data_IF_245163006006
#
_entry.id   IF_245163006006
#
_cell.length_a   1.000
_cell.length_b   1.000
_cell.length_c   1.000
_cell.angle_alpha   90.00
_cell.angle_beta   90.00
_cell.angle_gamma   90.00
#
_symmetry.space_group_name_H-M   'P 1'
#
loop_
_entity.id
_entity.type
_entity.pdbx_description
1 polymer ?
#
# COMPACT_ATOMS: atom_id res chain seq x y z
N UNK A 1 -5.98 -11.77 12.71
CA UNK A 1 -7.56 -10.70 13.56
C UNK A 1 -6.94 -9.81 14.01
N UNK A 2 -7.22 -8.54 13.63
CA UNK A 2 -7.33 -7.34 14.68
C UNK A 2 -8.36 -7.11 14.98
N UNK A 3 -8.67 -6.63 16.29
CA UNK A 3 -9.60 -6.18 17.12
C UNK A 3 -9.36 -4.40 17.82
N UNK A 4 -10.56 -4.31 17.96
CA UNK A 4 -10.19 -2.18 18.52
C UNK A 4 -9.82 -2.27 19.72
N UNK A 5 -9.17 -1.28 20.29
CA UNK A 5 -8.65 -0.78 21.19
C UNK A 5 -9.59 -0.88 22.73
N UNK A 6 -10.43 -0.42 22.17
CA UNK A 6 -11.98 -1.07 23.43
C UNK A 6 -12.45 -2.34 23.53
N UNK A 7 -12.35 -3.22 22.83
CA UNK A 7 -12.22 -4.50 22.80
C UNK A 7 -10.99 -5.16 23.67
N UNK A 8 -9.89 -4.67 23.61
CA UNK A 8 -8.31 -4.46 24.16
C UNK A 8 -8.66 -3.93 24.91
N UNK A 9 -9.00 -2.92 25.54
CA UNK A 9 -9.37 -2.40 26.75
C UNK A 9 -9.71 -3.42 27.75
N UNK A 10 -10.74 -4.11 27.27
CA UNK A 10 -11.93 -4.94 28.30
C UNK A 10 -11.27 -6.00 28.82
N UNK A 11 -10.10 -6.74 27.67
CA UNK A 11 -9.89 -7.83 28.50
C UNK A 11 -8.16 -7.29 28.81
N UNK A 12 -8.01 -6.17 28.76
CA UNK A 12 -6.03 -6.21 29.23
C UNK A 12 -6.76 -5.41 30.92
N UNK A 13 -7.65 -4.71 30.93
CA UNK A 13 -8.32 -4.07 32.18
C UNK A 13 -7.68 -5.35 33.52
N UNK A 14 -8.34 -6.45 33.07
CA UNK A 14 -8.57 -7.77 33.88
C UNK A 14 -7.01 -8.32 34.36
N UNK A 15 -6.62 -8.23 33.08
CA UNK A 15 -5.30 -8.91 32.94
C UNK A 15 -4.60 -8.54 34.72
N UNK A 16 -3.68 -9.62 35.47
CA UNK A 16 -2.75 -9.58 36.59
C UNK A 16 -1.54 -10.03 36.83
N UNK A 17 -1.03 -10.19 37.64
CA UNK A 17 0.50 -10.17 38.06
C UNK A 17 1.08 -9.67 37.64
N UNK A 18 2.74 -9.61 37.28
CA UNK A 18 3.67 -8.84 37.35
C UNK A 18 3.61 -7.38 36.44
N UNK A 19 3.85 -6.52 36.90
CA UNK A 19 3.48 -5.21 36.53
C UNK A 19 4.53 -5.29 34.61
N UNK A 20 3.86 -4.82 33.28
CA UNK A 20 5.03 -4.95 32.52
C UNK A 20 6.00 -3.99 32.52
N UNK A 21 7.39 -4.10 31.63
CA UNK A 21 8.44 -3.36 31.79
C UNK A 21 7.89 -1.62 30.89
N UNK A 22 8.35 -0.24 31.64
CA UNK A 22 8.17 0.83 31.20
C UNK A 22 7.87 1.07 29.69
N UNK A 23 8.60 0.26 28.74
CA UNK A 23 8.74 0.64 27.29
C UNK A 23 7.15 -0.09 27.01
N UNK A 24 6.74 -1.20 27.49
CA UNK A 24 5.50 -2.17 27.01
C UNK A 24 4.33 -1.27 27.56
N UNK A 25 4.35 -0.33 28.46
CA UNK A 25 3.19 0.43 29.01
C UNK A 25 2.49 1.19 27.52
N UNK A 26 1.25 0.80 27.43
CA UNK A 26 0.59 1.53 25.83
C UNK A 26 -0.27 2.66 26.69
N UNK A 27 -1.52 3.07 25.75
CA UNK A 27 -2.07 4.48 26.57
C UNK A 27 -3.40 4.43 26.84
N UNK A 28 -4.13 3.16 27.18
CA UNK A 28 -5.18 3.08 28.22
C UNK A 28 -5.28 3.33 29.62
N UNK A 29 -6.06 4.05 30.22
CA UNK A 29 -6.30 4.44 31.50
C UNK A 29 -5.75 3.56 32.55
N UNK A 30 -4.96 2.57 32.26
CA UNK A 30 -4.29 1.88 33.50
C UNK A 30 -3.43 1.10 33.18
N UNK A 31 -2.57 0.42 34.31
CA UNK A 31 -1.60 -0.35 34.34
C UNK A 31 -1.37 -1.50 33.83
N UNK A 32 -0.61 -1.74 32.93
CA UNK A 32 -0.56 -3.14 32.20
C UNK A 32 0.07 -4.20 32.90
N UNK A 33 -0.44 -5.12 32.48
CA UNK A 33 0.06 -6.82 33.41
C UNK A 33 0.69 -7.37 32.30
N UNK A 34 1.32 -8.43 32.68
CA UNK A 34 1.77 -9.79 32.22
C UNK A 34 0.90 -10.87 31.87
N UNK A 35 0.09 -10.73 32.90
CA UNK A 35 -0.73 -12.16 33.41
C UNK A 35 -0.07 -12.89 34.59
N UNK A 36 -0.98 -13.98 34.30
CA UNK A 36 -1.32 -14.99 33.44
C UNK A 36 -3.18 -15.21 33.62
N UNK A 37 -3.64 -14.05 34.79
CA UNK A 37 -4.92 -14.22 34.35
C UNK A 37 -5.71 -13.26 35.61
N UNK A 38 -6.91 -13.45 35.86
CA UNK A 38 -7.80 -13.58 35.20
C UNK A 38 -8.32 -14.25 34.40
N UNK A 39 -8.17 -13.53 33.27
CA UNK A 39 -8.76 -12.90 32.26
C UNK A 39 -8.70 -13.99 31.25
N UNK A 40 -9.81 -14.83 30.77
CA UNK A 40 -9.91 -15.95 29.71
C UNK A 40 -10.57 -15.43 28.53
N UNK A 41 -10.06 -15.76 27.54
CA UNK A 41 -10.60 -15.32 26.10
C UNK A 41 -10.65 -16.54 25.43
N UNK A 42 -12.01 -16.78 24.38
CA UNK A 42 -12.26 -17.34 23.33
C UNK A 42 -11.07 -17.05 22.27
N UNK A 43 -10.89 -17.23 20.88
CA UNK A 43 -10.47 -16.74 19.90
C UNK A 43 -11.28 -18.05 19.39
N UNK A 44 -11.90 -17.75 18.32
CA UNK A 44 -12.46 -18.41 17.24
C UNK A 44 -12.32 -17.36 15.95
N UNK A 45 -11.35 -18.04 14.99
CA UNK A 45 -11.10 -17.68 13.63
C UNK A 45 -11.91 -18.53 12.36
N UNK A 46 -12.96 -18.16 11.93
CA UNK A 46 -13.50 -18.71 11.24
C UNK A 46 -13.30 -18.09 9.56
N UNK A 47 -13.08 -18.95 8.61
CA UNK A 47 -12.35 -19.16 7.31
C UNK A 47 -12.54 -17.97 6.61
N UNK A 48 -11.73 -16.97 6.42
CA UNK A 48 -11.70 -15.65 5.37
C UNK A 48 -11.73 -16.15 4.36
N UNK A 49 -12.92 -16.67 3.52
CA UNK A 49 -13.36 -17.01 1.97
C UNK A 49 -12.92 -15.46 1.09
N UNK A 50 -12.30 -14.68 1.32
CA UNK A 50 -11.70 -13.39 0.51
C UNK A 50 -10.50 -14.04 0.12
N UNK A 51 -9.96 -14.86 0.90
CA UNK A 51 -8.04 -15.61 0.31
C UNK A 51 -8.53 -16.95 -0.38
N UNK A 52 -9.83 -17.52 -0.19
CA UNK A 52 -9.74 -18.63 -1.57
C UNK A 52 -9.75 -18.02 -2.90
N UNK A 53 -8.62 -18.41 -3.59
CA UNK A 53 -8.63 -18.77 -5.12
C UNK A 53 -7.63 -17.66 -5.80
N UNK A 54 -7.44 -17.42 -7.16
CA UNK A 54 -6.96 -16.67 -7.57
C UNK A 54 -7.64 -15.37 -8.08
N UNK A 55 -7.61 -14.42 -8.07
CA UNK A 55 -8.47 -12.92 -8.27
C UNK A 55 -7.60 -12.53 -9.66
N UNK A 56 -8.11 -11.66 -10.05
CA UNK A 56 -7.37 -10.91 -11.46
C UNK A 56 -7.41 -9.83 -11.10
N UNK A 57 -6.06 -8.67 -11.15
CA UNK A 57 -5.57 -8.00 -10.59
C UNK A 57 -5.10 -7.05 -11.95
N UNK A 58 -5.65 -5.55 -11.85
CA UNK A 58 -5.37 -4.52 -13.31
C UNK A 58 -4.60 -3.52 -12.92
N UNK A 59 -3.15 -3.49 -13.03
CA UNK A 59 -2.60 -2.66 -13.31
C UNK A 59 -2.86 -1.73 -14.23
N UNK A 60 -2.79 -0.26 -14.00
CA UNK A 60 -3.24 0.92 -15.31
C UNK A 60 -2.10 1.80 -15.91
N UNK A 61 -2.03 2.15 -16.88
CA UNK A 61 -0.63 2.95 -17.22
C UNK A 61 -0.86 4.08 -18.00
N UNK A 62 -0.58 5.09 -18.20
CA UNK A 62 -0.59 6.09 -18.93
C UNK A 62 0.84 6.08 -19.22
N UNK A 63 1.03 6.48 -20.29
CA UNK A 63 2.55 6.72 -20.82
C UNK A 63 3.02 7.89 -22.02
N UNK A 64 4.01 8.77 -21.69
CA UNK A 64 3.98 9.90 -22.34
C UNK A 64 5.32 9.74 -22.77
N UNK A 65 5.28 9.02 -24.50
CA UNK A 65 7.01 8.85 -25.33
C UNK A 65 7.64 9.87 -25.38
N UNK A 66 9.30 9.91 -24.67
CA UNK A 66 9.96 10.60 -24.96
C UNK A 66 10.35 11.14 -26.10
N UNK A 67 10.66 12.40 -26.84
CA UNK A 67 11.31 12.93 -28.07
C UNK A 67 12.64 12.65 -28.11
N UNK A 68 13.71 12.47 -27.15
CA UNK A 68 14.96 12.22 -27.74
C UNK A 68 15.36 10.55 -26.96
N UNK A 69 15.02 10.68 -25.95
CA UNK A 69 15.13 9.42 -25.05
C UNK A 69 14.26 8.05 -24.50
N UNK A 70 13.47 7.95 -25.81
CA UNK A 70 12.07 6.88 -25.66
C UNK A 70 12.24 5.50 -24.66
N UNK A 71 13.12 5.08 -24.59
CA UNK A 71 14.08 3.64 -23.86
C UNK A 71 14.20 4.23 -22.61
N UNK A 72 14.47 5.56 -22.55
CA UNK A 72 14.87 6.15 -20.73
C UNK A 72 13.30 6.19 -20.06
N UNK A 73 13.01 5.32 -18.87
CA UNK A 73 11.74 5.34 -18.32
C UNK A 73 11.91 5.83 -17.01
N UNK A 74 11.07 7.24 -16.84
CA UNK A 74 10.52 7.74 -15.30
C UNK A 74 9.38 7.57 -14.80
N UNK A 75 9.56 6.32 -13.99
CA UNK A 75 8.23 5.54 -13.30
C UNK A 75 7.52 6.82 -12.31
N UNK A 76 6.64 7.06 -12.49
CA UNK A 76 5.52 7.54 -11.43
C UNK A 76 4.60 7.12 -10.53
N UNK A 77 4.72 6.25 -9.56
CA UNK A 77 3.76 4.91 -9.50
C UNK A 77 2.46 5.64 -7.71
N UNK A 78 1.48 4.99 -7.78
CA UNK A 78 0.82 4.75 -6.49
C UNK A 78 -0.40 3.51 -6.32
N UNK A 79 -0.16 3.03 -5.87
CA UNK A 79 -1.38 2.26 -5.80
C UNK A 79 -2.40 2.20 -5.51
N UNK A 80 -3.68 1.77 -6.00
CA UNK A 80 -5.08 2.29 -6.30
C UNK A 80 -6.09 1.43 -4.79
N UNK A 81 -5.69 0.00 -4.85
CA UNK A 81 -6.13 -1.17 -4.06
C UNK A 81 -6.25 -0.30 -2.29
N UNK A 82 -7.49 -0.51 -1.55
CA UNK A 82 -7.46 -0.19 -0.36
C UNK A 82 -8.36 -0.97 0.78
N UNK A 83 -7.91 -1.81 2.08
CA UNK A 83 -8.83 -2.21 2.73
C UNK A 83 -10.01 -1.58 3.01
N UNK A 84 -10.37 -0.07 3.12
CA UNK A 84 -11.34 0.69 2.63
C UNK A 84 -11.93 1.45 2.09
N UNK A 85 -12.73 2.64 2.69
CA UNK A 85 -12.64 3.76 2.02
C UNK A 85 -11.01 4.52 0.90
N UNK A 86 -10.30 4.13 1.83
CA UNK A 86 -8.77 4.19 1.15
C UNK A 86 -8.42 6.00 1.05
N UNK A 87 -8.84 6.87 1.43
CA UNK A 87 -8.91 8.01 1.16
C UNK A 87 -6.93 8.29 1.44
N UNK A 88 -6.71 8.05 2.90
CA UNK A 88 -5.14 8.28 2.38
C UNK A 88 -4.01 6.98 1.81
N UNK A 89 -5.21 6.17 2.47
CA UNK A 89 -4.11 4.81 1.74
C UNK A 89 -5.12 4.09 1.04
N UNK A 90 -4.74 4.38 -0.39
CA UNK A 90 -3.86 5.21 -0.92
C UNK A 90 -4.59 6.33 -2.45
N UNK A 91 -5.68 6.43 -2.10
CA UNK A 91 -6.44 7.07 -2.87
C UNK A 91 -6.31 8.63 -3.17
N UNK A 92 -5.25 9.03 -1.62
CA UNK A 92 -4.62 10.30 -1.91
C UNK A 92 -3.43 10.61 -2.71
N UNK A 93 -2.60 9.27 -3.09
CA UNK A 93 -1.59 9.01 -3.52
C UNK A 93 -1.93 8.83 -5.36
N UNK A 94 -3.07 7.73 -5.25
CA UNK A 94 -3.32 7.61 -7.01
C UNK A 94 -4.13 9.07 -7.58
N UNK A 95 -4.84 10.02 -6.90
CA UNK A 95 -5.24 11.34 -7.38
C UNK A 95 -4.11 11.91 -7.94
N UNK A 96 -2.80 12.20 -7.16
CA UNK A 96 -1.40 13.13 -7.14
C UNK A 96 -1.00 12.38 -8.18
N UNK A 97 -0.86 11.20 -8.95
CA UNK A 97 -0.79 10.48 -10.16
C UNK A 97 -1.58 10.94 -11.35
N UNK A 98 -2.56 10.80 -11.26
CA UNK A 98 -3.96 11.34 -11.93
C UNK A 98 -3.44 12.83 -12.02
N UNK A 99 -2.98 13.79 -11.36
CA UNK A 99 -3.34 15.14 -11.26
C UNK A 99 -1.84 15.48 -12.56
N UNK A 100 -1.28 14.87 -12.21
CA UNK A 100 0.41 14.52 -12.59
C UNK A 100 0.16 14.52 -14.51
N UNK A 101 -0.47 13.29 -14.20
CA UNK A 101 -0.51 12.71 -15.82
C UNK A 101 -1.07 13.73 -16.32
N UNK A 102 -2.45 14.27 -15.90
CA UNK A 102 -2.80 15.28 -16.33
C UNK A 102 -2.48 16.58 -16.85
N UNK A 103 -1.83 17.29 -15.89
CA UNK A 103 -0.28 18.38 -16.13
C UNK A 103 0.37 17.92 -17.25
N UNK A 104 0.92 16.86 -17.15
CA UNK A 104 1.70 16.67 -18.20
C UNK A 104 1.04 16.20 -19.42
N UNK A 105 0.08 15.96 -19.74
CA UNK A 105 -0.80 15.69 -20.74
C UNK A 105 -1.24 16.89 -21.43
N UNK A 106 -1.31 18.24 -20.87
CA UNK A 106 -1.76 19.28 -21.18
C UNK A 106 -0.01 20.06 -21.73
N UNK A 107 0.98 20.12 -21.13
CA UNK A 107 1.52 20.18 -21.78
C UNK A 107 2.39 19.78 -22.84
N UNK A 108 1.78 18.15 -22.77
CA UNK A 108 2.43 17.99 -24.27
C UNK A 108 1.52 18.18 -25.71
N UNK A 109 0.16 18.44 -25.45
CA UNK A 109 -0.89 19.27 -26.05
C UNK A 109 -0.30 20.36 -26.17
N UNK A 110 0.30 21.25 -26.16
CA UNK A 110 0.97 22.56 -25.94
C UNK A 110 2.16 22.56 -26.61
N UNK A 111 2.48 21.24 -27.41
CA UNK A 111 3.60 20.55 -28.29
C UNK A 111 5.17 20.60 -27.48
N UNK A 112 5.36 20.56 -26.14
CA UNK A 112 6.49 20.17 -25.40
C UNK A 112 6.19 18.81 -24.96
N UNK A 113 7.25 17.94 -25.27
CA UNK A 113 7.46 16.59 -25.23
C UNK A 113 8.60 16.88 -24.22
N UNK A 114 8.40 15.58 -23.03
CA UNK A 114 9.93 15.36 -22.69
C UNK A 114 10.84 14.51 -22.80
N UNK A 115 11.97 14.83 -22.90
CA UNK A 115 13.09 14.15 -23.51
C UNK A 115 13.22 12.84 -22.86
N UNK A 116 12.92 12.01 -22.06
CA UNK A 116 12.24 10.75 -21.96
C UNK A 116 11.44 10.34 -21.62
N UNK A 117 10.97 9.32 -21.87
CA UNK A 117 9.80 8.27 -21.82
C UNK A 117 8.95 9.07 -20.52
N UNK A 118 7.97 9.17 -19.86
CA UNK A 118 7.27 8.94 -18.54
C UNK A 118 5.98 8.07 -18.59
N UNK A 119 5.78 7.09 -17.40
CA UNK A 119 4.94 6.02 -16.95
C UNK A 119 4.38 6.13 -15.78
N UNK A 120 2.99 6.63 -16.30
CA UNK A 120 1.84 7.12 -14.79
C UNK A 120 1.59 5.59 -14.38
N UNK A 121 1.93 5.33 -13.09
CA UNK A 121 1.21 3.61 -13.09
C UNK A 121 0.04 3.88 -12.01
N UNK A 122 -0.92 3.21 -12.07
CA UNK A 122 -1.99 2.93 -10.82
C UNK A 122 -2.05 0.90 -10.36
N UNK A 123 -1.28 0.51 -9.21
CA UNK A 123 -0.94 -0.64 -9.05
C UNK A 123 -1.69 -1.14 -8.79
N UNK A 124 -2.54 -2.53 -8.62
CA UNK A 124 -3.25 -3.41 -7.90
C UNK A 124 -2.67 -4.18 -6.86
N UNK A 125 -3.37 -4.72 -5.76
CA UNK A 125 -3.33 -5.67 -4.54
C UNK A 125 -1.76 -5.45 -4.00
N UNK A 126 -1.37 -3.98 -4.21
CA UNK A 126 -0.67 -3.49 -2.49
C UNK A 126 -0.28 -4.07 -1.72
N UNK A 127 -1.94 -4.31 -1.15
CA UNK A 127 -2.40 -3.72 0.41
C UNK A 127 -1.79 -6.14 0.72
N UNK A 128 -2.04 -6.54 -0.53
CA UNK A 128 -1.80 -8.40 -0.32
C UNK A 128 -0.84 -8.08 -0.81
N UNK A 129 0.59 -7.66 -0.62
CA UNK A 129 2.32 -7.56 -0.52
C UNK A 129 2.64 -7.10 -1.80
N UNK A 130 2.48 -5.93 -2.00
CA UNK A 130 2.82 -5.21 -3.29
C UNK A 130 2.37 -6.28 -4.90
N UNK A 131 1.55 -6.91 -4.71
CA UNK A 131 1.33 -7.85 -5.78
C UNK A 131 1.35 -7.57 -7.05
N UNK A 132 1.12 -5.93 -7.77
CA UNK A 132 0.52 -5.45 -9.02
C UNK A 132 2.11 -5.00 -9.57
N UNK A 133 2.45 -4.21 -8.42
CA UNK A 133 3.88 -3.41 -9.25
C UNK A 133 5.07 -4.45 -9.25
N UNK A 134 5.08 -5.90 -8.16
CA UNK A 134 5.55 -6.81 -7.89
C UNK A 134 5.99 -7.63 -9.58
N UNK A 135 4.86 -8.32 -9.74
CA UNK A 135 4.62 -9.06 -11.10
C UNK A 135 4.70 -7.83 -12.30
N UNK A 136 4.58 -6.81 -12.37
CA UNK A 136 4.87 -5.76 -13.01
C UNK A 136 6.84 -5.55 -13.61
N UNK A 137 7.36 -5.93 -12.42
CA UNK A 137 8.95 -5.93 -12.46
C UNK A 137 9.36 -7.15 -13.11
N UNK A 138 8.49 -8.06 -12.58
CA UNK A 138 9.15 -9.63 -12.76
C UNK A 138 8.78 -9.98 -14.55
N UNK A 139 7.56 -9.53 -15.07
CA UNK A 139 7.69 -9.42 -16.18
C UNK A 139 8.51 -9.07 -17.35
N UNK A 140 8.71 -7.96 -16.55
CA UNK A 140 9.43 -6.99 -17.76
C UNK A 140 10.65 -6.40 -17.13
N UNK A 141 11.62 -7.73 -16.31
CA UNK A 141 12.98 -6.54 -15.67
C UNK A 141 13.91 -6.55 -16.45
N UNK A 142 14.11 -7.57 -17.67
CA UNK A 142 15.55 -6.85 -18.82
C UNK A 142 15.16 -5.91 -19.01
N UNK A 143 13.75 -4.98 -19.70
CA UNK A 143 13.91 -3.74 -19.92
C UNK A 143 14.46 -2.37 -19.10
N UNK A 144 13.25 -2.80 -17.88
CA UNK A 144 13.29 -1.83 -16.31
C UNK A 144 15.15 -1.72 -16.64
N UNK A 145 15.80 -2.90 -16.24
CA UNK A 145 16.91 -3.12 -15.49
C UNK A 145 17.97 -2.30 -16.64
N UNK A 146 17.73 -1.90 -18.27
CA UNK A 146 18.27 -1.04 -18.73
C UNK A 146 17.63 -0.28 -18.99
N UNK A 147 16.58 0.38 -18.96
CA UNK A 147 15.75 1.14 -19.40
C UNK A 147 15.02 2.49 -18.24
N UNK A 148 14.67 1.44 -16.80
CA UNK A 148 14.58 2.41 -15.68
C UNK A 148 15.57 3.48 -15.26
N UNK A 149 14.91 5.13 -15.22
CA UNK A 149 15.96 6.04 -14.69
C UNK A 149 15.37 5.82 -13.21
N UNK A 150 14.48 6.33 -13.09
CA UNK A 150 13.87 6.42 -11.42
C UNK A 150 12.25 5.84 -11.23
N UNK A 151 12.28 5.30 -10.54
CA UNK A 151 10.77 5.14 -9.74
C UNK A 151 10.59 6.23 -9.02
N UNK A 152 9.28 6.67 -8.99
CA UNK A 152 9.09 7.81 -7.93
C UNK A 152 7.44 7.43 -7.45
#
# INVERSE_FOLDING_TARGET
MPISYGNASELLSGVRGRDVPAGWQGGLPFRYHVGPGPVQARVRVTDDRVTEGTKLIHDTFGIVRGSELPDELVIIGAHRDAWGPGASDNVSGTVSVLEAARAVADVVRAGHRPRRTIVFATWDAEEWGLIGSTEYVEDDSLRLLRGAVAYL
#
